data_IF_144690084784
#
_entry.id   IF_144690084784
#
_cell.length_a   1.000
_cell.length_b   1.000
_cell.length_c   1.000
_cell.angle_alpha   90.00
_cell.angle_beta   90.00
_cell.angle_gamma   90.00
#
_symmetry.space_group_name_H-M   'P 1'
#
loop_
_entity.id
_entity.type
_entity.pdbx_description
1 polymer ?
#
# COMPACT_ATOMS: atom_id res chain seq x y z
N UNK A 1 3.19 -40.78 -25.91
CA UNK A 1 3.34 -39.77 -24.66
C UNK A 1 4.45 -38.35 -24.32
N UNK A 2 5.30 -38.80 -25.41
CA UNK A 2 6.64 -38.00 -25.79
C UNK A 2 6.21 -36.71 -26.42
N UNK A 3 5.33 -36.80 -27.22
CA UNK A 3 5.30 -35.49 -27.95
C UNK A 3 4.05 -34.40 -27.26
N UNK A 4 3.54 -35.44 -26.70
CA UNK A 4 2.80 -34.77 -25.44
C UNK A 4 3.61 -34.10 -24.22
N UNK A 5 4.68 -34.37 -23.69
CA UNK A 5 5.76 -34.56 -23.01
C UNK A 5 6.53 -33.40 -23.19
N UNK A 6 6.70 -33.50 -24.38
CA UNK A 6 7.38 -32.16 -24.88
C UNK A 6 6.55 -30.87 -25.15
N UNK A 7 5.72 -31.07 -25.66
CA UNK A 7 4.53 -29.95 -26.02
C UNK A 7 4.36 -29.05 -24.67
N UNK A 8 4.19 -29.67 -23.88
CA UNK A 8 3.73 -29.36 -22.37
C UNK A 8 5.19 -28.54 -21.58
N UNK A 9 6.59 -29.74 -21.67
CA UNK A 9 7.69 -29.14 -21.12
C UNK A 9 8.46 -27.86 -22.09
N UNK A 10 7.92 -27.85 -23.49
CA UNK A 10 8.48 -26.91 -24.37
C UNK A 10 7.49 -25.61 -23.98
N UNK A 11 6.44 -25.63 -23.76
CA UNK A 11 5.26 -24.63 -23.06
C UNK A 11 5.91 -23.75 -21.77
N UNK A 12 6.93 -25.08 -20.61
CA UNK A 12 7.17 -24.19 -19.45
C UNK A 12 8.07 -23.51 -19.76
N UNK A 13 7.49 -22.20 -19.13
CA UNK A 13 8.77 -21.10 -18.81
C UNK A 13 10.32 -21.94 -18.66
N UNK A 14 11.24 -21.04 -19.03
CA UNK A 14 12.47 -21.52 -18.62
C UNK A 14 12.56 -21.49 -17.39
N UNK A 15 13.25 -21.40 -16.43
CA UNK A 15 14.17 -21.53 -14.53
C UNK A 15 13.90 -21.01 -14.53
N UNK A 16 14.71 -19.84 -15.41
CA UNK A 16 14.76 -17.94 -15.14
C UNK A 16 13.58 -17.40 -15.16
N UNK A 17 12.46 -17.36 -15.71
CA UNK A 17 11.36 -16.73 -16.03
C UNK A 17 10.25 -17.80 -14.44
N UNK A 18 10.66 -18.36 -14.12
CA UNK A 18 10.14 -18.65 -12.80
C UNK A 18 10.42 -17.73 -11.51
N UNK A 19 11.94 -18.09 -11.57
CA UNK A 19 12.86 -17.17 -10.60
C UNK A 19 12.69 -15.82 -11.00
N UNK A 20 12.36 -15.50 -11.88
CA UNK A 20 12.19 -13.70 -12.05
C UNK A 20 10.70 -13.63 -11.85
N UNK A 21 9.62 -14.26 -12.06
CA UNK A 21 8.47 -14.21 -11.59
C UNK A 21 8.75 -14.15 -9.78
N UNK A 22 9.01 -15.46 -9.32
CA UNK A 22 9.21 -15.37 -7.61
C UNK A 22 9.95 -13.80 -7.36
N UNK A 23 11.19 -13.20 -8.10
CA UNK A 23 12.17 -12.30 -7.56
C UNK A 23 10.62 -11.15 -7.38
N UNK A 24 10.09 -11.09 -9.07
CA UNK A 24 9.56 -9.71 -8.75
C UNK A 24 8.31 -9.72 -8.11
N UNK A 25 7.89 -11.06 -7.31
CA UNK A 25 6.49 -10.74 -6.43
C UNK A 25 7.27 -10.36 -4.93
N UNK A 26 8.65 -11.16 -4.55
CA UNK A 26 9.00 -10.69 -3.61
C UNK A 26 9.25 -9.05 -3.84
N UNK A 27 9.92 -8.36 -4.54
CA UNK A 27 10.01 -7.21 -5.11
C UNK A 27 9.08 -6.28 -4.54
N UNK A 28 8.25 -7.04 -5.22
CA UNK A 28 6.45 -5.73 -5.48
C UNK A 28 6.20 -5.84 -3.22
N UNK A 29 6.04 -7.06 -3.21
CA UNK A 29 6.05 -7.01 -1.32
C UNK A 29 7.01 -5.88 -0.57
N UNK A 30 8.36 -6.34 -1.01
CA UNK A 30 8.93 -5.13 -0.48
C UNK A 30 9.32 -3.93 -0.61
N UNK A 31 8.85 -3.28 -1.37
CA UNK A 31 9.06 -2.24 -2.33
C UNK A 31 7.28 -1.38 -1.65
N UNK A 32 6.26 -2.34 -1.48
CA UNK A 32 4.79 -2.01 -0.84
C UNK A 32 4.95 -1.69 0.80
N UNK A 33 6.07 -2.36 1.86
CA UNK A 33 6.26 -2.39 2.59
C UNK A 33 7.26 -0.93 3.12
N UNK A 34 7.78 -0.54 1.78
CA UNK A 34 9.04 0.75 2.06
C UNK A 34 8.03 1.35 1.30
N UNK A 35 6.98 1.79 0.77
CA UNK A 35 5.86 2.62 0.62
C UNK A 35 5.51 2.99 1.79
N UNK A 36 4.76 1.75 2.10
CA UNK A 36 3.71 2.49 3.33
C UNK A 36 4.54 2.65 4.19
N UNK A 37 5.93 2.31 4.82
CA UNK A 37 6.97 2.99 5.82
C UNK A 37 7.18 4.77 5.57
N UNK A 38 7.15 4.86 4.25
CA UNK A 38 7.45 6.37 3.96
C UNK A 38 6.66 7.26 3.86
N UNK A 39 5.32 7.21 3.80
CA UNK A 39 3.95 7.38 3.61
C UNK A 39 3.64 7.79 4.90
N UNK A 40 4.04 6.65 5.97
CA UNK A 40 3.90 7.10 7.57
C UNK A 40 4.87 8.06 7.79
N UNK A 41 5.96 7.94 7.34
CA UNK A 41 7.29 9.36 8.06
C UNK A 41 6.60 10.78 6.82
N UNK A 42 6.04 10.58 6.15
CA UNK A 42 5.81 11.54 5.48
C UNK A 42 4.43 12.01 4.99
N UNK A 43 3.61 11.40 6.20
CA UNK A 43 2.46 12.06 6.39
C UNK A 43 2.76 12.96 7.07
N UNK A 44 1.90 14.36 6.61
CA UNK A 44 1.64 15.70 6.98
C UNK A 44 0.78 15.75 8.68
N UNK A 45 1.10 16.41 9.33
CA UNK A 45 0.42 16.40 10.65
C UNK A 45 -0.51 16.94 10.21
N UNK A 46 -1.14 17.38 9.30
CA UNK A 46 -2.72 17.76 9.28
C UNK A 46 -3.10 16.72 8.87
N UNK A 47 -2.66 15.56 8.37
CA UNK A 47 -3.31 14.24 7.54
C UNK A 47 -3.72 12.82 9.04
N UNK A 48 -2.65 13.46 10.02
CA UNK A 48 -3.46 12.87 11.15
C UNK A 48 -4.54 12.72 11.79
N UNK A 49 -5.27 11.38 12.09
CA UNK A 49 -6.45 11.40 12.59
C UNK A 49 -6.86 12.38 13.96
N UNK A 50 -5.82 12.65 14.86
CA UNK A 50 -5.90 13.79 15.93
C UNK A 50 -6.23 14.87 16.01
N UNK A 51 -5.28 15.34 14.86
CA UNK A 51 -5.87 17.24 14.20
C UNK A 51 -6.73 17.35 13.34
N UNK A 52 -7.38 16.06 13.12
CA UNK A 52 -8.94 16.15 12.45
C UNK A 52 -9.81 16.48 13.48
N UNK A 53 -9.92 15.31 14.68
CA UNK A 53 -10.27 15.21 15.46
C UNK A 53 -10.47 16.76 16.36
N UNK A 54 -9.24 16.98 16.63
CA UNK A 54 -8.65 18.60 17.19
C UNK A 54 -9.69 19.86 16.67
N UNK A 55 -9.67 19.87 15.59
CA UNK A 55 -10.13 20.93 14.61
C UNK A 55 -11.76 20.66 14.47
N UNK A 56 -12.40 19.65 14.55
CA UNK A 56 -13.64 19.41 15.26
C UNK A 56 -14.06 19.42 16.69
N UNK A 57 -13.60 19.80 17.57
CA UNK A 57 -13.52 20.23 18.56
C UNK A 57 -13.77 21.51 19.07
N UNK A 58 -12.47 22.33 18.28
CA UNK A 58 -12.59 23.27 18.48
C UNK A 58 -13.63 24.42 17.45
N UNK A 59 -14.15 23.51 15.99
CA UNK A 59 -15.59 24.12 15.83
C UNK A 59 -16.74 23.65 16.57
N UNK A 60 -17.02 22.82 17.18
CA UNK A 60 -17.87 22.56 17.91
C UNK A 60 -18.02 23.72 19.16
N UNK A 61 -16.89 23.53 19.82
CA UNK A 61 -16.75 24.90 21.06
C UNK A 61 -17.06 26.32 20.42
N UNK A 62 -16.25 26.92 19.44
CA UNK A 62 -16.82 28.06 19.02
C UNK A 62 -18.32 28.39 18.24
N UNK A 63 -18.86 27.07 17.92
CA UNK A 63 -20.39 27.51 17.50
C UNK A 63 -20.93 27.64 18.75
N UNK A 64 -20.89 26.70 19.68
CA UNK A 64 -21.58 27.11 20.72
C UNK A 64 -21.65 28.21 21.58
N UNK A 65 -20.66 29.07 21.59
CA UNK A 65 -20.35 30.57 22.21
C UNK A 65 -20.92 30.98 21.27
N UNK A 66 -20.39 31.59 20.17
CA UNK A 66 -21.30 31.79 19.03
C UNK A 66 -23.00 31.71 19.17
N UNK A 67 -23.47 30.88 19.36
CA UNK A 67 -24.88 30.95 20.13
C UNK A 67 -25.03 31.06 21.69
N UNK A 68 -24.35 31.55 22.55
CA UNK A 68 -24.54 32.08 23.39
C UNK A 68 -24.31 33.69 23.69
N UNK A 69 -23.91 34.22 23.01
CA UNK A 69 -23.89 36.00 22.67
C UNK A 69 -25.20 35.94 21.38
#
# INVERSE_FOLDING_TARGET
>A
MEAILDRVFGFLPQRIILWVGVGTLVFILAFQYIYSKLTEILKLPWMKEENQQQRKQILQKNNKNSKQN
#
